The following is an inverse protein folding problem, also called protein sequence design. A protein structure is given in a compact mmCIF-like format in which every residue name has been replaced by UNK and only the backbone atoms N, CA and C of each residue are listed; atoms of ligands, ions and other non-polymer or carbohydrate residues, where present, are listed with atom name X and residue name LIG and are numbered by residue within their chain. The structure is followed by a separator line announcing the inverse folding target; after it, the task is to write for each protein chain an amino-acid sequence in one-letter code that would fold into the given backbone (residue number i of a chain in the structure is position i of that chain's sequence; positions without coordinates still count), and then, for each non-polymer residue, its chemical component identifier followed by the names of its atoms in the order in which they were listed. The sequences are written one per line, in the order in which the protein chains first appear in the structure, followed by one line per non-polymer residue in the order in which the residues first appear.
data_IF_441402507950
#
_entry.id   IF_441402507950
#
_cell.length_a   1.000
_cell.length_b   1.000
_cell.length_c   1.000
_cell.angle_alpha   90.00
_cell.angle_beta   90.00
_cell.angle_gamma   90.00
#
_symmetry.space_group_name_H-M   'P 1'
#
loop_
_entity.id
_entity.type
_entity.pdbx_description
1 polymer ?
#
# COMPACT_ATOMS: atom_id res chain seq x y z
N UNK A 1 -3.77 2.02 -18.30
CA UNK A 1 -4.98 3.43 -19.33
C UNK A 1 -5.43 4.13 -18.20
N UNK A 2 -6.23 3.86 -16.62
CA UNK A 2 -6.33 4.87 -15.85
C UNK A 2 -5.52 6.08 -15.31
N UNK A 3 -4.20 5.10 -14.46
CA UNK A 3 -3.48 5.72 -13.85
C UNK A 3 -2.41 6.38 -15.16
N UNK A 4 -2.07 5.87 -16.46
CA UNK A 4 -1.56 6.20 -17.12
C UNK A 4 -2.20 7.61 -18.01
N UNK A 5 -3.01 7.65 -17.89
CA UNK A 5 -3.97 8.33 -18.42
C UNK A 5 -4.02 10.01 -17.32
N UNK A 6 -4.17 9.97 -15.99
CA UNK A 6 -3.46 10.93 -15.32
C UNK A 6 -2.54 11.85 -14.86
N UNK A 7 -0.87 10.70 -15.96
CA UNK A 7 0.02 11.29 -15.62
C UNK A 7 0.06 12.79 -16.41
N UNK A 8 -0.02 13.44 -17.37
CA UNK A 8 -0.32 14.43 -17.46
C UNK A 8 -0.76 15.55 -17.10
N UNK A 9 -1.41 15.55 -16.22
CA UNK A 9 -2.18 16.33 -15.30
C UNK A 9 -1.03 17.08 -13.99
N UNK A 10 -0.32 15.73 -13.58
CA UNK A 10 0.93 16.51 -12.93
C UNK A 10 0.76 16.40 -11.63
N UNK A 11 -0.67 15.86 -11.29
CA UNK A 11 -0.90 15.82 -9.99
C UNK A 11 -0.33 14.25 -8.92
N UNK A 12 0.31 14.12 -8.14
CA UNK A 12 0.50 13.44 -7.24
C UNK A 12 -1.08 12.52 -7.61
N UNK A 13 -0.54 10.89 -7.48
CA UNK A 13 -1.78 9.89 -7.74
C UNK A 13 -1.37 8.60 -6.87
N UNK A 14 -2.18 9.03 -5.52
CA UNK A 14 -2.33 7.84 -4.64
C UNK A 14 -2.69 6.83 -4.91
N UNK A 15 -2.19 5.52 -4.81
CA UNK A 15 -2.73 3.99 -5.41
C UNK A 15 -2.95 3.27 -4.06
N UNK A 16 -4.22 3.41 -3.77
CA UNK A 16 -4.96 2.25 -2.38
C UNK A 16 -4.57 1.05 -2.39
N UNK A 17 -4.60 0.83 -1.13
CA UNK A 17 -4.61 -0.71 -0.47
C UNK A 17 -3.62 -1.52 -1.55
N UNK A 18 -2.11 -1.19 -1.16
CA UNK A 18 -1.30 -1.97 -1.96
C UNK A 18 -1.75 -2.63 -3.24
N UNK A 19 -2.58 -1.45 -4.17
CA UNK A 19 -2.93 -1.73 -5.44
C UNK A 19 -3.49 -2.78 -5.68
N UNK A 20 -4.38 -3.19 -4.20
CA UNK A 20 -5.76 -4.43 -4.62
C UNK A 20 -4.65 -5.69 -5.51
N UNK A 21 -3.66 -5.60 -5.49
CA UNK A 21 -2.64 -6.94 -5.97
C UNK A 21 -3.47 -7.81 -6.21
N UNK A 22 -3.76 -8.71 -7.82
CA UNK A 22 -4.22 -10.21 -7.57
C UNK A 22 -2.98 -11.16 -7.56
N UNK A 23 -3.39 -12.30 -7.35
CA UNK A 23 -2.40 -13.62 -7.06
C UNK A 23 -1.44 -13.51 -8.31
N UNK A 24 -1.59 -12.94 -9.30
CA UNK A 24 -1.30 -13.12 -10.88
C UNK A 24 0.01 -12.07 -11.09
N UNK A 25 -0.13 -10.80 -10.17
CA UNK A 25 0.43 -9.41 -10.18
C UNK A 25 0.49 -8.31 -11.43
N UNK A 26 -0.57 -9.21 -12.28
CA UNK A 26 -0.45 -8.27 -13.33
C UNK A 26 -0.62 -6.81 -13.33
N UNK A 27 -1.77 -5.97 -12.04
CA UNK A 27 -2.22 -5.12 -11.95
C UNK A 27 -0.82 -3.91 -11.41
N UNK A 28 -0.14 -4.93 -10.84
CA UNK A 28 0.98 -4.21 -10.28
C UNK A 28 2.13 -4.13 -11.22
N UNK A 29 2.64 -5.02 -12.32
CA UNK A 29 3.21 -4.83 -13.42
C UNK A 29 3.13 -3.47 -14.02
N UNK A 30 1.99 -3.24 -14.53
CA UNK A 30 1.51 -2.27 -15.13
C UNK A 30 1.93 -0.65 -14.84
N UNK A 31 1.74 -1.33 -13.74
CA UNK A 31 2.16 0.61 -12.69
C UNK A 31 3.44 0.58 -12.78
N UNK A 32 4.57 -0.42 -12.44
CA UNK A 32 5.85 -0.33 -12.34
C UNK A 32 6.42 0.13 -13.50
N UNK A 33 5.60 -0.27 -14.64
CA UNK A 33 6.08 0.12 -15.96
C UNK A 33 6.39 1.84 -16.59
N UNK A 34 5.14 2.33 -15.84
CA UNK A 34 5.30 3.93 -15.64
C UNK A 34 6.02 4.70 -15.10
N UNK A 35 6.79 4.07 -14.33
CA UNK A 35 8.45 4.87 -13.60
C UNK A 35 7.92 6.16 -13.66
N UNK A 36 6.80 6.85 -13.18
CA UNK A 36 6.48 8.18 -12.87
C UNK A 36 6.34 8.23 -11.13
N UNK A 37 7.56 9.63 -10.87
CA UNK A 37 7.64 9.59 -9.03
C UNK A 37 6.67 9.91 -8.73
N UNK A 38 5.40 10.35 -9.34
CA UNK A 38 4.09 10.86 -8.15
C UNK A 38 3.42 10.01 -8.60
N UNK A 39 3.41 8.56 -8.39
CA UNK A 39 2.83 7.53 -8.02
C UNK A 39 3.46 7.18 -6.53
N UNK A 40 2.07 7.17 -5.66
CA UNK A 40 2.67 6.92 -4.55
C UNK A 40 1.49 5.60 -3.77
N UNK A 41 1.85 4.83 -2.66
CA UNK A 41 1.05 3.65 -2.78
C UNK A 41 1.30 3.70 -0.85
N UNK A 42 -0.27 3.48 -0.91
CA UNK A 42 -0.88 3.39 0.22
C UNK A 42 -1.09 1.83 1.20
N UNK A 43 0.37 1.61 1.64
CA UNK A 43 0.23 0.21 2.87
C UNK A 43 -1.02 0.46 3.88
N UNK A 44 -2.00 -0.03 3.68
CA UNK A 44 -3.14 -0.27 4.07
C UNK A 44 -4.25 -1.26 3.29
N UNK A 45 -5.29 -1.62 4.31
CA UNK A 45 -6.15 -2.69 3.72
C UNK A 45 -5.59 -3.92 3.38
N UNK A 46 -4.70 -4.45 4.07
CA UNK A 46 -3.75 -5.86 3.85
C UNK A 46 -4.96 -6.83 3.55
N UNK A 47 -6.27 -6.60 4.09
CA UNK A 47 -7.19 -7.53 3.70
C UNK A 47 -8.31 -7.29 3.36
N UNK A 48 -7.54 -6.45 2.35
CA UNK A 48 -9.21 -6.20 0.68
C UNK A 48 -8.13 -6.78 -0.19
N UNK A 49 -6.81 -7.52 -0.63
CA UNK A 49 -6.34 -8.11 -1.54
C UNK A 49 -7.48 -9.23 -2.23
N UNK A 50 -7.16 -9.56 -3.28
CA UNK A 50 -7.69 -10.47 -3.94
C UNK A 50 -7.45 -12.05 -3.88
N UNK A 51 -7.04 -12.31 -2.36
CA UNK A 51 -6.78 -14.19 -2.08
C UNK A 51 -7.92 -14.42 -0.70
N UNK A 52 -7.60 -15.63 -0.79
CA UNK A 52 -8.44 -16.37 0.18
C UNK A 52 -7.84 -16.28 1.17
N UNK A 53 -9.31 -15.51 1.92
CA UNK A 53 -9.38 -14.53 3.05
C UNK A 53 -9.33 -15.54 4.12
N UNK A 54 -9.43 -17.18 4.83
CA UNK A 54 -9.54 -18.09 5.28
C UNK A 54 -7.87 -18.12 6.11
N UNK A 55 -7.09 -17.32 6.30
CA UNK A 55 -6.38 -17.05 6.79
C UNK A 55 -5.45 -15.80 6.75
N UNK A 56 -5.91 -14.63 7.50
CA UNK A 56 -5.34 -13.11 7.81
C UNK A 56 -3.43 -13.76 7.59
N UNK A 57 -2.77 -14.20 8.04
CA UNK A 57 -1.54 -14.26 7.93
C UNK A 57 -1.14 -15.02 6.72
N UNK A 58 -1.58 -14.93 5.51
CA UNK A 58 -1.67 -15.16 3.99
C UNK A 58 -2.03 -14.10 3.65
N UNK A 59 -2.60 -12.99 4.09
CA UNK A 59 -3.21 -11.40 3.57
C UNK A 59 -1.97 -10.98 4.14
N UNK A 60 -1.34 -10.74 5.33
CA UNK A 60 -0.04 -9.87 5.70
C UNK A 60 1.04 -10.59 4.94
N UNK A 61 1.57 -11.64 4.57
CA UNK A 61 2.86 -12.21 3.90
C UNK A 61 2.59 -11.67 2.27
N UNK A 62 1.40 -11.61 1.73
CA UNK A 62 0.76 -11.24 0.51
C UNK A 62 1.53 -9.67 0.60
N UNK A 63 0.76 -9.11 1.38
CA UNK A 63 0.95 -7.27 1.82
C UNK A 63 2.59 -7.32 1.59
N UNK A 64 3.41 -8.16 2.53
CA UNK A 64 4.82 -7.79 2.33
C UNK A 64 5.61 -8.10 1.21
N UNK A 65 4.68 -8.89 0.55
CA UNK A 65 5.33 -9.46 -1.14
C UNK A 65 5.07 -8.20 -1.67
N UNK A 66 4.08 -7.91 -1.70
CA UNK A 66 3.70 -6.54 -2.47
C UNK A 66 4.61 -5.26 -2.58
N UNK A 67 4.90 -5.22 -0.96
CA UNK A 67 5.55 -3.84 -0.45
C UNK A 67 7.19 -4.13 -1.03
N UNK A 68 7.79 -5.61 -0.97
CA UNK A 68 8.83 -5.26 -0.96
C UNK A 68 9.29 -5.31 -2.34
N UNK A 69 8.18 -5.75 -3.34
CA UNK A 69 8.48 -5.80 -5.14
C UNK A 69 7.97 -3.87 -5.25
N UNK A 70 7.39 -3.26 -4.68
CA UNK A 70 6.87 -1.87 -5.08
C UNK A 70 8.23 -1.45 -4.46
N UNK A 71 9.05 -1.80 -3.94
CA UNK A 71 10.61 -1.10 -2.86
C UNK A 71 11.34 -1.01 -4.09
N UNK A 72 11.38 -1.81 -4.70
CA UNK A 72 12.45 -2.57 -5.80
C UNK A 72 12.30 -1.64 -6.64
N UNK A 73 11.08 -0.74 -6.75
CA UNK A 73 10.91 -0.07 -8.33
C UNK A 73 10.85 1.49 -7.78
N UNK A 74 9.93 1.71 -6.52
CA UNK A 74 9.75 3.36 -6.22
C UNK A 74 10.48 3.48 -4.77
N UNK A 75 10.86 4.97 -4.80
CA UNK A 75 11.79 5.46 -3.79
C UNK A 75 10.55 5.37 -2.25
N UNK A 76 11.60 4.47 -1.20
CA UNK A 76 10.61 4.71 0.25
C UNK A 76 9.39 6.14 0.33
N UNK A 77 9.92 7.30 -0.32
CA UNK A 77 8.98 8.64 -0.24
C UNK A 77 7.65 8.25 -0.64
N UNK A 78 7.81 7.35 -1.81
CA UNK A 78 6.31 6.93 -2.26
C UNK A 78 5.54 5.95 -1.38
N UNK A 79 5.49 6.03 -0.19
CA UNK A 79 4.52 4.64 0.46
C UNK A 79 4.03 5.90 1.77
N UNK A 80 2.99 5.64 2.20
CA UNK A 80 2.03 6.17 3.29
C UNK A 80 1.57 5.07 3.82
N UNK A 81 1.44 4.94 5.17
CA UNK A 81 0.69 3.84 6.02
C UNK A 81 -1.29 4.60 6.07
N UNK A 82 -2.14 3.84 6.33
CA UNK A 82 -3.74 4.06 6.61
C UNK A 82 -4.21 3.00 7.04
N UNK A 83 -4.53 3.24 7.99
CA UNK A 83 -5.63 2.14 8.92
C UNK A 83 -6.58 1.33 7.96
N UNK A 84 -7.23 2.47 6.91
CA UNK A 84 -8.45 2.34 6.27
C UNK A 84 -9.90 1.58 7.10
N UNK A 85 -10.21 2.25 8.45
CA UNK A 85 -11.01 2.47 9.22
C UNK A 85 -12.08 3.02 8.77
N UNK A 86 -13.17 2.29 9.10
CA UNK A 86 -13.50 1.36 9.76
C UNK A 86 -13.64 -0.11 9.29
N UNK A 87 -12.51 -0.22 8.25
CA UNK A 87 -13.03 -1.54 7.75
C UNK A 87 -13.86 -2.07 7.26
N UNK A 88 -14.84 -1.44 6.60
CA UNK A 88 -16.01 -1.60 5.78
C UNK A 88 -15.99 -3.01 5.21
N UNK A 89 -16.96 -3.88 5.69
CA UNK A 89 -17.53 -5.22 5.33
C UNK A 89 -16.56 -5.89 5.86
N UNK A 90 -15.45 -5.49 6.91
CA UNK A 90 -14.80 -6.45 7.49
C UNK A 90 -14.48 -6.06 8.94
N UNK A 91 -15.55 -5.58 9.11
CA UNK A 91 -15.21 -5.03 10.71
C UNK A 91 -15.37 -6.46 11.94
N UNK A 92 -16.19 -7.02 11.83
CA UNK A 92 -15.94 -8.40 12.50
C UNK A 92 -14.50 -8.86 12.55
N UNK A 93 -13.40 -8.95 11.76
CA UNK A 93 -12.34 -9.74 11.93
C UNK A 93 -11.16 -8.84 11.82
N UNK A 94 -11.49 -7.33 11.63
CA UNK A 94 -10.03 -6.46 11.37
C UNK A 94 -10.41 -5.17 12.02
N UNK A 95 -9.78 -4.56 13.11
CA UNK A 95 -9.56 -3.54 14.11
C UNK A 95 -8.47 -2.91 13.77
N UNK A 96 -8.29 -1.16 14.29
CA UNK A 96 -7.62 -0.54 14.21
C UNK A 96 -6.04 -1.38 15.03
N UNK A 97 -5.78 -2.00 16.04
CA UNK A 97 -4.79 -2.56 16.27
C UNK A 97 -4.38 -3.72 15.35
N UNK A 98 -5.00 -4.47 14.79
CA UNK A 98 -4.94 -5.32 13.70
C UNK A 98 -4.05 -5.05 12.62
N UNK A 99 -4.68 -3.81 12.29
CA UNK A 99 -4.07 -3.29 11.02
C UNK A 99 -3.03 -2.25 11.38
N UNK A 100 -2.43 -1.90 12.54
CA UNK A 100 -1.44 -1.68 12.87
C UNK A 100 -0.05 -2.76 12.62
N UNK A 101 -0.58 -3.58 13.82
CA UNK A 101 0.33 -4.99 13.54
C UNK A 101 0.51 -5.51 12.21
N UNK A 102 -0.06 -5.49 11.51
CA UNK A 102 -0.12 -6.32 10.19
C UNK A 102 1.18 -4.98 9.35
N UNK A 103 1.28 -3.17 9.69
CA UNK A 103 1.70 -2.83 9.05
C UNK A 103 3.23 -3.03 9.89
N UNK A 104 3.37 -3.30 10.98
CA UNK A 104 4.22 -3.86 11.48
C UNK A 104 5.08 -4.92 11.02
N UNK A 105 4.61 -5.96 10.31
CA UNK A 105 4.95 -7.26 10.04
C UNK A 105 5.22 -6.91 8.21
N UNK A 106 4.32 -6.06 7.76
CA UNK A 106 4.96 -5.51 6.27
C UNK A 106 6.21 -5.14 5.94
N UNK A 107 6.08 -4.04 6.93
CA UNK A 107 7.43 -3.00 6.70
C UNK A 107 8.30 -3.44 8.35
N UNK A 108 9.26 -4.17 8.03
CA UNK A 108 10.24 -4.79 9.07
C UNK A 108 10.80 -3.46 9.74
N UNK A 109 11.47 -3.06 8.77
CA UNK A 109 12.54 -1.57 9.13
C UNK A 109 11.83 -0.37 9.85
N UNK A 110 12.28 -0.35 11.13
CA UNK A 110 12.04 0.74 12.30
C UNK A 110 12.30 1.83 11.57
N UNK A 111 13.03 2.38 10.69
CA UNK A 111 13.45 3.77 10.04
C UNK A 111 12.13 3.38 8.57
N UNK A 112 11.98 2.50 8.41
CA UNK A 112 11.07 2.72 7.34
C UNK A 112 9.42 2.93 7.72
N UNK A 113 9.05 2.50 8.71
CA UNK A 113 8.27 2.87 9.37
C UNK A 113 7.93 4.14 9.78
N UNK A 114 8.94 4.46 10.62
CA UNK A 114 8.61 6.18 11.29
C UNK A 114 8.88 7.25 9.94
N UNK A 115 9.46 6.79 8.58
CA UNK A 115 9.49 7.46 7.76
C UNK A 115 7.80 7.78 6.97
N UNK A 116 6.90 6.30 6.84
CA UNK A 116 6.40 6.09 6.04
C UNK A 116 5.14 6.48 7.02
N UNK A 117 5.22 6.45 8.22
CA UNK A 117 3.93 7.07 9.33
C UNK A 117 4.27 8.22 9.67
N UNK A 118 5.45 9.32 9.41
CA UNK A 118 5.59 10.47 9.71
C UNK A 118 6.01 11.47 8.57
N UNK A 119 7.33 11.48 8.34
CA UNK A 119 7.64 12.38 6.70
C UNK A 119 6.59 12.20 5.98
N UNK A 120 6.79 10.68 5.34
CA UNK A 120 6.36 10.66 3.90
C UNK A 120 4.81 10.87 3.47
N UNK A 121 4.00 11.00 4.81
CA UNK A 121 2.42 11.59 4.99
C UNK A 121 2.08 13.11 4.77
N UNK A 122 3.39 13.70 6.11
CA UNK A 122 3.40 15.59 6.16
C UNK A 122 3.82 15.79 4.52
N UNK A 123 5.29 15.31 4.18
CA UNK A 123 5.55 15.26 2.88
C UNK A 123 3.91 15.32 1.58
N UNK A 124 3.82 14.17 1.69
CA UNK A 124 2.76 14.11 0.43
C UNK A 124 1.06 15.32 0.94
N UNK A 125 0.71 15.54 1.68
CA UNK A 125 -0.30 15.65 2.43
C UNK A 125 -0.70 17.54 3.08
N UNK A 126 0.81 17.89 3.00
CA UNK A 126 1.42 19.09 3.66
C UNK A 126 0.71 19.25 4.61
N UNK A 127 0.57 18.73 5.87
CA UNK A 127 0.41 18.47 7.33
C UNK A 127 0.87 19.43 7.89
#
# INVERSE_FOLDING_TARGET
DIVENLIPYGCNIVIDHLARANANLTNLEDLICLKNSRIFFKISGFYRAKIDYANNEQAVKFAKKIYEILKEHFPLSNFVFGSDWPHTNFESNVNFSSALVAFNEVVVSKKEQEQILGDNACALFDF
#
